data_IF_600037695252
#
_entry.id   IF_600037695252
#
_cell.length_a   1.000
_cell.length_b   1.000
_cell.length_c   1.000
_cell.angle_alpha   90.00
_cell.angle_beta   90.00
_cell.angle_gamma   90.00
#
_symmetry.space_group_name_H-M   'P 1'
#
loop_
_entity.id
_entity.type
_entity.pdbx_description
1 polymer ?
#
# COMPACT_ATOMS: atom_id res chain seq x y z
N UNK A 1 10.36 -7.05 16.75
CA UNK A 1 9.01 -6.56 16.86
C UNK A 1 8.92 -6.85 15.57
N UNK A 2 7.21 -7.47 15.43
CA UNK A 2 6.83 -7.44 14.21
C UNK A 2 6.37 -5.97 13.73
N UNK A 3 7.15 -5.05 12.85
CA UNK A 3 6.51 -4.43 12.45
C UNK A 3 5.14 -4.01 11.39
N UNK A 4 4.37 -3.89 11.96
CA UNK A 4 2.90 -3.74 11.64
C UNK A 4 2.73 -3.86 10.19
N UNK A 5 2.51 -4.39 9.29
CA UNK A 5 2.62 -4.23 7.58
C UNK A 5 1.24 -3.14 7.33
N UNK A 6 0.50 -2.66 8.36
CA UNK A 6 -0.59 -1.66 8.09
C UNK A 6 -0.44 -0.70 8.77
N UNK A 7 -0.15 0.90 8.59
CA UNK A 7 -0.27 1.86 9.29
C UNK A 7 -0.84 3.20 8.88
N UNK A 8 -1.42 3.54 9.71
CA UNK A 8 -2.31 4.37 9.74
C UNK A 8 -1.37 6.27 9.66
N UNK A 9 -1.96 6.97 8.51
CA UNK A 9 -1.02 8.23 8.11
C UNK A 9 -1.99 9.31 7.93
N UNK A 10 -3.43 9.30 8.93
CA UNK A 10 -4.12 10.75 8.92
C UNK A 10 -3.06 11.87 8.71
N UNK A 11 -2.56 12.14 9.44
CA UNK A 11 -1.70 13.33 9.68
C UNK A 11 -1.27 13.62 8.33
N UNK A 12 -0.34 12.79 7.94
CA UNK A 12 0.36 13.21 6.85
C UNK A 12 -0.21 13.07 4.71
N UNK A 13 -1.61 12.80 5.00
CA UNK A 13 -2.18 11.96 4.00
C UNK A 13 -2.15 13.21 2.83
N UNK A 14 -1.92 14.39 3.08
CA UNK A 14 -1.78 15.70 1.86
C UNK A 14 -0.29 15.75 1.56
N UNK A 15 0.52 15.26 2.29
CA UNK A 15 2.01 15.95 2.48
C UNK A 15 2.96 14.03 1.66
N UNK A 16 2.97 14.53 0.23
CA UNK A 16 3.49 13.53 -0.67
C UNK A 16 4.79 13.43 -0.22
N UNK A 17 5.87 14.39 0.19
CA UNK A 17 7.55 13.77 0.97
C UNK A 17 7.23 13.20 2.43
N UNK A 18 6.20 13.57 3.31
CA UNK A 18 6.31 13.12 4.29
C UNK A 18 5.53 11.59 4.09
N UNK A 19 4.65 11.05 2.77
CA UNK A 19 4.20 9.69 2.81
C UNK A 19 5.14 9.04 2.51
N UNK A 20 6.19 9.64 1.16
CA UNK A 20 7.37 8.90 1.26
C UNK A 20 8.28 8.84 1.75
N UNK A 21 8.82 9.83 2.81
CA UNK A 21 9.26 9.41 3.87
C UNK A 21 8.89 8.18 4.72
N UNK A 22 7.99 8.59 4.72
CA UNK A 22 7.32 7.19 5.96
C UNK A 22 7.32 6.01 5.02
N UNK A 23 6.87 5.61 3.69
CA UNK A 23 7.28 4.83 3.23
C UNK A 23 8.38 3.72 3.25
N UNK A 24 9.26 5.14 2.60
CA UNK A 24 10.44 4.52 2.53
C UNK A 24 11.53 4.16 4.47
N UNK A 25 11.59 4.68 5.11
CA UNK A 25 10.88 4.29 6.83
C UNK A 25 10.43 2.66 7.15
N UNK A 26 9.32 2.43 6.19
CA UNK A 26 8.35 1.54 7.32
C UNK A 26 8.89 0.29 6.33
N UNK A 27 9.29 0.43 5.14
CA UNK A 27 10.01 -0.60 4.00
C UNK A 27 11.49 -1.15 4.00
N UNK A 28 12.07 -0.06 4.76
CA UNK A 28 13.30 -0.29 5.26
C UNK A 28 14.59 -0.17 3.41
N UNK A 29 13.80 0.36 3.00
CA UNK A 29 14.35 0.82 1.16
C UNK A 29 13.62 2.27 0.68
N UNK A 30 14.81 2.50 -0.47
CA UNK A 30 13.77 3.91 -0.94
C UNK A 30 13.24 3.51 -1.87
N UNK A 31 11.31 4.43 -1.68
CA UNK A 31 10.51 3.95 -2.80
C UNK A 31 9.90 5.22 -3.08
N UNK A 32 9.63 5.53 -4.18
CA UNK A 32 9.11 6.65 -4.54
C UNK A 32 7.54 6.95 -5.00
N UNK A 33 7.39 8.26 -4.02
CA UNK A 33 5.30 7.79 -4.32
C UNK A 33 5.06 8.31 -6.08
N UNK A 34 3.88 7.87 -6.69
CA UNK A 34 3.30 7.85 -8.07
C UNK A 34 2.51 9.54 -7.58
N UNK A 35 2.70 10.03 -8.68
CA UNK A 35 1.74 11.29 -8.41
C UNK A 35 0.38 11.03 -8.64
N UNK A 36 -0.31 10.19 -9.24
CA UNK A 36 -1.47 9.47 -9.90
C UNK A 36 -2.31 8.81 -8.71
N UNK A 37 -3.47 9.22 -7.96
CA UNK A 37 -4.73 8.11 -7.22
C UNK A 37 -5.01 7.47 -8.82
N UNK A 38 -4.91 5.83 -8.69
CA UNK A 38 -5.15 4.55 -8.65
C UNK A 38 -6.90 3.97 -8.49
N UNK A 39 -7.85 3.68 -8.99
CA UNK A 39 -8.60 2.75 -8.77
C UNK A 39 -8.76 1.65 -8.96
N UNK A 40 -8.71 0.81 -7.88
CA UNK A 40 -8.41 -0.84 -8.24
C UNK A 40 -9.59 -1.08 -8.63
N UNK A 41 -9.18 -2.60 -9.31
CA UNK A 41 -10.07 -3.37 -9.73
C UNK A 41 -10.45 -4.84 -9.09
N UNK A 42 -11.56 -5.17 -9.36
CA UNK A 42 -12.13 -6.40 -8.92
C UNK A 42 -11.39 -7.70 -8.25
N UNK A 43 -10.38 -7.84 -9.28
CA UNK A 43 -8.65 -9.02 -8.77
C UNK A 43 -7.64 -8.12 -9.65
N UNK A 44 -7.30 -7.11 -9.16
CA UNK A 44 -6.18 -6.39 -9.66
C UNK A 44 -4.98 -7.17 -8.55
N UNK A 45 -3.72 -7.83 -9.57
CA UNK A 45 -2.60 -8.02 -8.71
C UNK A 45 -1.18 -6.60 -8.98
N UNK A 46 -1.10 -6.35 -8.26
CA UNK A 46 0.09 -5.10 -8.01
C UNK A 46 1.48 -5.96 -8.42
N UNK A 47 1.86 -5.03 -9.47
CA UNK A 47 3.27 -4.98 -9.97
C UNK A 47 4.85 -5.54 -8.92
N UNK A 48 5.79 -6.48 -9.64
CA UNK A 48 6.85 -6.63 -8.10
C UNK A 48 7.25 -5.37 -8.04
N UNK A 49 7.30 -4.61 -8.50
CA UNK A 49 7.91 -3.20 -8.71
C UNK A 49 7.34 -2.20 -7.54
N UNK A 50 6.35 -2.75 -6.91
CA UNK A 50 5.23 -1.75 -6.14
C UNK A 50 5.87 -2.12 -5.05
N UNK A 51 6.28 -1.61 -3.76
CA UNK A 51 7.38 -1.79 -2.42
C UNK A 51 6.34 -1.45 -1.59
N UNK A 52 4.99 -0.43 -1.16
CA UNK A 52 3.98 0.18 -0.71
C UNK A 52 2.58 0.59 -1.61
N UNK A 53 1.23 0.53 -0.65
CA UNK A 53 -0.05 1.00 -1.22
C UNK A 53 -0.29 1.99 -0.27
N UNK A 54 -0.48 3.51 -0.41
CA UNK A 54 -1.50 4.81 0.34
C UNK A 54 -2.81 4.23 -0.03
N UNK A 55 -3.47 3.66 0.78
CA UNK A 55 -5.12 3.15 0.66
C UNK A 55 -6.13 4.35 1.05
N UNK A 56 -6.27 4.79 0.60
CA UNK A 56 -7.34 5.76 0.93
C UNK A 56 -9.04 4.87 1.44
N UNK A 57 -9.51 4.93 3.06
CA UNK A 57 -10.29 4.13 2.70
C UNK A 57 -11.95 4.53 3.14
N UNK A 58 -12.05 5.34 2.70
CA UNK A 58 -13.42 6.32 2.28
C UNK A 58 -13.55 6.63 0.72
N UNK A 59 -14.18 5.78 0.33
CA UNK A 59 -14.19 5.32 -1.16
C UNK A 59 -15.16 4.19 -1.63
N UNK A 60 -15.22 3.81 -2.59
CA UNK A 60 -15.69 2.80 -3.20
C UNK A 60 -15.65 1.31 -2.37
N UNK A 61 -16.26 0.47 -2.40
CA UNK A 61 -16.27 -0.71 -1.46
C UNK A 61 -15.13 -1.43 -2.53
N UNK A 62 -14.41 -1.95 -1.02
CA UNK A 62 -13.63 -2.77 -1.88
C UNK A 62 -12.25 -3.55 -0.72
N UNK A 63 -11.14 -4.10 -0.76
CA UNK A 63 -10.29 -4.26 0.14
C UNK A 63 -9.46 -4.05 -0.96
N UNK A 64 -7.87 -3.66 0.13
CA UNK A 64 -6.69 -3.87 -0.06
C UNK A 64 -6.22 -5.38 0.48
N UNK A 65 -4.88 -5.88 -0.10
CA UNK A 65 -4.91 -7.56 1.15
C UNK A 65 -3.18 -7.52 0.32
N UNK A 66 -1.94 -7.97 1.01
CA UNK A 66 -1.13 -8.48 0.69
C UNK A 66 -0.93 -9.87 1.34
N UNK A 67 -0.66 -10.71 0.04
CA UNK A 67 -0.66 -12.18 0.14
C UNK A 67 1.29 -12.99 0.03
N UNK A 68 1.37 -13.75 -0.16
CA UNK A 68 2.87 -14.47 -0.43
C UNK A 68 3.95 -14.58 0.97
N UNK A 69 5.05 -14.89 0.97
CA UNK A 69 5.97 -15.51 1.88
C UNK A 69 5.89 -14.69 3.19
N UNK A 70 6.02 -15.73 4.36
CA UNK A 70 5.88 -14.25 5.77
C UNK A 70 5.03 -13.73 5.94
N UNK A 71 3.82 -14.17 4.98
CA UNK A 71 2.61 -13.10 5.61
C UNK A 71 2.04 -13.78 7.24
N UNK A 72 1.51 -12.79 7.78
CA UNK A 72 0.69 -13.55 9.05
C UNK A 72 -0.26 -14.26 8.73
N UNK A 73 -0.39 -15.43 9.91
CA UNK A 73 -1.57 -16.50 9.36
C UNK A 73 -3.07 -16.20 9.35
N UNK A 74 -3.01 -14.68 9.73
CA UNK A 74 -4.31 -14.08 9.37
C UNK A 74 -3.98 -12.73 8.47
N UNK A 75 -4.42 -12.75 7.15
CA UNK A 75 -3.80 -11.65 6.13
C UNK A 75 -4.63 -10.66 6.16
N UNK A 76 -4.42 -9.59 6.50
CA UNK A 76 -5.10 -8.51 7.18
C UNK A 76 -5.51 -7.61 5.94
N UNK A 77 -6.81 -7.54 5.82
CA UNK A 77 -7.35 -6.81 4.66
C UNK A 77 -7.65 -5.41 4.98
N UNK A 78 -7.46 -4.03 4.15
CA UNK A 78 -7.73 -2.72 4.67
C UNK A 78 -9.00 -2.99 3.46
N UNK A 79 -10.05 -2.51 4.42
CA UNK A 79 -11.35 -2.55 3.92
C UNK A 79 -11.76 -1.22 3.65
N UNK A 80 -12.43 -1.07 2.52
CA UNK A 80 -12.74 0.46 1.76
C UNK A 80 -13.65 0.59 1.83
N UNK A 81 -14.98 1.67 1.94
CA UNK A 81 -16.19 1.74 1.79
C UNK A 81 -16.80 3.50 1.65
N UNK A 82 -18.58 3.18 1.72
CA UNK A 82 -18.52 4.95 2.02
C UNK A 82 -18.26 5.24 3.74
N UNK A 83 -18.67 4.05 4.41
CA UNK A 83 -18.45 3.91 6.06
C UNK A 83 -17.47 3.48 6.31
N UNK A 84 -16.36 3.75 5.65
CA UNK A 84 -14.83 3.84 6.37
C UNK A 84 -14.27 5.38 6.42
N UNK A 85 -13.60 5.17 7.23
CA UNK A 85 -12.33 6.43 7.48
C UNK A 85 -10.64 6.29 7.54
N UNK A 86 -10.01 7.04 6.66
CA UNK A 86 -8.53 7.75 7.01
C UNK A 86 -7.98 7.10 5.68
N UNK A 87 -6.62 6.85 6.13
CA UNK A 87 -5.24 6.91 4.77
C UNK A 87 -4.48 5.63 5.95
N UNK A 88 -4.38 4.46 5.05
CA UNK A 88 -3.18 3.63 5.61
C UNK A 88 -2.23 3.48 4.80
N UNK A 89 -0.87 3.78 5.11
CA UNK A 89 0.23 2.79 4.04
C UNK A 89 0.01 1.44 4.43
N UNK A 90 0.47 0.12 3.40
CA UNK A 90 0.51 -1.18 3.33
C UNK A 90 1.77 -1.50 2.71
N UNK A 91 2.64 -2.21 3.42
CA UNK A 91 3.96 -2.37 2.88
C UNK A 91 4.02 -3.67 2.04
N UNK A 92 4.65 -3.74 1.42
CA UNK A 92 4.47 -5.00 0.52
C UNK A 92 5.94 -5.63 0.28
N UNK A 93 6.20 -6.49 1.08
CA UNK A 93 7.99 -6.80 1.31
C UNK A 93 8.27 -7.75 -0.05
N UNK A 94 9.49 -8.25 -0.08
CA UNK A 94 10.08 -9.18 -1.35
C UNK A 94 9.34 -9.92 -0.95
N UNK A 95 9.04 -10.62 -2.38
CA UNK A 95 8.20 -12.39 -2.04
C UNK A 95 6.53 -12.19 -1.52
N UNK A 96 6.03 -10.78 -1.32
CA UNK A 96 4.64 -10.53 -1.04
C UNK A 96 4.38 -9.95 -2.05
N UNK A 97 2.69 -10.48 -2.43
CA UNK A 97 1.82 -9.71 -3.42
C UNK A 97 0.86 -8.88 -3.22
N UNK A 98 0.91 -7.44 -3.33
CA UNK A 98 0.08 -6.68 -3.14
C UNK A 98 -1.62 -7.08 -4.32
N UNK A 99 -2.89 -7.06 -3.66
CA UNK A 99 -3.48 -7.04 -4.46
C UNK A 99 -5.53 -6.18 -3.89
N UNK A 100 -6.19 -5.52 -5.11
CA UNK A 100 -7.40 -5.59 -5.18
C UNK A 100 -8.36 -6.27 -4.86
N UNK A 101 -9.00 -6.00 -4.04
CA UNK A 101 -10.41 -6.32 -4.19
C UNK A 101 -11.44 -5.81 -4.14
N UNK A 102 -12.32 -5.58 -5.55
CA UNK A 102 -13.48 -4.30 -5.49
C UNK A 102 -12.23 -2.87 -6.34
N UNK A 103 -12.94 -2.21 -5.54
CA UNK A 103 -12.11 -0.88 -6.12
C UNK A 103 -11.70 0.24 -5.31
N UNK A 104 -10.99 -0.27 -4.55
CA UNK A 104 -10.45 0.67 -3.83
C UNK A 104 -9.46 1.91 -4.30
N UNK A 105 -9.43 3.36 -3.33
CA UNK A 105 -8.41 3.98 -4.33
C UNK A 105 -7.36 4.07 -3.60
N UNK A 106 -6.59 4.01 -3.80
CA UNK A 106 -4.86 3.76 -4.06
C UNK A 106 -3.94 4.63 -4.86
N UNK A 107 -2.74 4.82 -3.73
CA UNK A 107 -1.52 5.39 -4.55
C UNK A 107 -0.38 4.36 -4.77
N UNK A 108 0.77 4.63 -5.44
CA UNK A 108 1.79 3.20 -5.22
C UNK A 108 2.49 4.46 -4.63
N UNK A 109 3.81 3.31 -4.46
CA UNK A 109 4.86 3.27 -4.31
C UNK A 109 5.54 2.60 -4.51
N UNK A 110 6.85 2.80 -6.17
CA UNK A 110 7.52 2.33 -6.64
C UNK A 110 8.87 2.07 -5.94
N UNK A 111 9.67 0.95 -6.04
CA UNK A 111 10.98 0.64 -5.62
C UNK A 111 11.62 1.05 -6.53
N UNK A 112 13.06 1.74 -6.30
CA UNK A 112 13.60 2.34 -7.33
C UNK A 112 14.40 0.87 -7.44
N UNK A 113 14.33 0.50 -8.73
CA UNK A 113 15.03 -1.02 -9.72
C UNK A 113 16.27 0.13 -10.33
N UNK A 114 17.36 -0.79 -9.06
CA UNK A 114 19.02 -0.06 -9.29
C UNK A 114 19.15 -0.97 -10.77
N UNK A 115 19.08 -0.02 -11.52
CA UNK A 115 19.36 -0.07 -13.18
C UNK A 115 20.98 -1.66 -12.37
N UNK A 116 20.76 -2.91 -12.83
CA UNK A 116 22.25 -3.95 -12.91
C UNK A 116 22.99 -3.44 -13.62
N UNK A 117 24.37 -3.20 -12.58
CA UNK A 117 25.43 -2.22 -13.52
C UNK A 117 26.32 -3.83 -13.81
#
# INVERSE_FOLDING_TARGET
MAESQITSVDDIAQDDKRLQEKATELAGETLTIDSKETVGSDFQIMDTTVGAVLVRKQGAHGAFRVTGAGRPKEVPNVVTGPGESGFVIVIIKPGQTGMCLGHPSIRLFFRETRPSS
#
